data_IF_375388476164
#
_entry.id   IF_375388476164
#
_cell.length_a   1.000
_cell.length_b   1.000
_cell.length_c   1.000
_cell.angle_alpha   90.00
_cell.angle_beta   90.00
_cell.angle_gamma   90.00
#
_symmetry.space_group_name_H-M   'P 1'
#
loop_
_entity.id
_entity.type
_entity.pdbx_description
1 polymer ?
#
# COMPACT_ATOMS: atom_id res chain seq x y z
N UNK A 1 -42.19 14.36 48.49
CA UNK A 1 -40.23 13.04 47.76
C UNK A 1 -41.21 12.22 46.83
N UNK A 2 -40.40 12.48 45.52
CA UNK A 2 -41.31 11.95 44.12
C UNK A 2 -40.73 13.07 43.00
N UNK A 3 -39.52 12.96 42.99
CA UNK A 3 -38.93 13.87 41.03
C UNK A 3 -38.92 12.45 40.10
N UNK A 4 -39.76 12.98 39.13
CA UNK A 4 -39.87 12.29 37.77
C UNK A 4 -38.28 12.76 36.96
N UNK A 5 -37.95 11.46 36.28
CA UNK A 5 -36.18 11.79 35.82
C UNK A 5 -36.28 12.70 34.59
N UNK A 6 -36.18 13.15 34.14
CA UNK A 6 -35.20 13.79 32.31
C UNK A 6 -34.31 13.22 32.23
N UNK A 7 -33.54 13.11 31.28
CA UNK A 7 -32.63 12.50 30.03
C UNK A 7 -32.18 11.23 29.94
N UNK A 8 -32.07 10.81 28.49
CA UNK A 8 -30.95 11.27 27.81
C UNK A 8 -29.97 10.58 28.19
N UNK A 9 -29.14 9.44 27.48
CA UNK A 9 -29.11 9.04 26.38
C UNK A 9 -28.14 7.65 26.23
N UNK A 10 -28.60 6.17 25.57
CA UNK A 10 -27.87 5.30 25.47
C UNK A 10 -26.91 5.67 24.23
N UNK A 11 -25.67 5.17 24.57
CA UNK A 11 -24.42 5.12 23.89
C UNK A 11 -24.77 4.12 23.15
N UNK A 12 -24.91 3.81 21.85
CA UNK A 12 -24.96 3.53 20.37
C UNK A 12 -24.78 3.68 18.97
N UNK A 13 -23.25 4.22 18.82
CA UNK A 13 -22.96 4.88 17.17
C UNK A 13 -22.08 3.22 17.32
N UNK A 14 -22.90 2.62 16.48
CA UNK A 14 -21.79 1.20 15.76
C UNK A 14 -21.51 2.32 14.74
N UNK A 15 -19.98 2.52 14.64
CA UNK A 15 -19.67 3.13 13.78
C UNK A 15 -19.36 2.44 12.82
N UNK A 16 -20.19 1.85 11.73
CA UNK A 16 -20.27 1.21 10.54
C UNK A 16 -19.08 1.55 9.72
N UNK A 17 -18.11 0.29 9.83
CA UNK A 17 -16.78 0.52 9.10
C UNK A 17 -17.19 0.76 7.70
N UNK A 18 -16.85 2.11 7.09
CA UNK A 18 -16.86 2.28 6.07
C UNK A 18 -15.89 2.03 5.03
N UNK A 19 -15.62 0.74 4.20
CA UNK A 19 -14.10 0.24 3.94
C UNK A 19 -14.25 0.59 2.32
N UNK A 20 -14.14 1.92 2.11
CA UNK A 20 -14.57 2.49 1.09
C UNK A 20 -13.24 3.75 0.33
N UNK A 21 -12.28 3.84 1.28
CA UNK A 21 -11.11 4.75 1.36
C UNK A 21 -10.13 3.78 0.63
N UNK A 22 -10.55 2.28 0.50
CA UNK A 22 -9.15 1.55 0.45
C UNK A 22 -9.72 1.18 -1.11
N UNK A 23 -10.61 1.34 -1.93
CA UNK A 23 -11.17 1.11 -3.13
C UNK A 23 -10.77 2.66 -3.92
N UNK A 24 -11.03 3.43 -3.47
CA UNK A 24 -10.59 4.84 -3.97
C UNK A 24 -8.79 4.57 -4.53
N UNK A 25 -8.21 4.58 -3.39
CA UNK A 25 -6.69 4.71 -3.54
C UNK A 25 -6.35 2.96 -4.66
N UNK A 26 -6.48 1.72 -4.48
CA UNK A 26 -6.27 1.26 -5.44
C UNK A 26 -7.11 1.80 -7.26
N UNK A 27 -8.24 2.43 -6.91
CA UNK A 27 -8.64 3.09 -7.97
C UNK A 27 -7.66 4.11 -8.86
N UNK A 28 -7.26 4.80 -7.93
CA UNK A 28 -6.12 6.37 -8.39
C UNK A 28 -5.00 5.42 -9.25
N UNK A 29 -4.19 4.22 -8.28
CA UNK A 29 -3.29 3.59 -9.52
C UNK A 29 -3.79 2.97 -10.65
N UNK A 30 -5.21 1.96 -10.62
CA UNK A 30 -5.86 1.42 -11.91
C UNK A 30 -5.58 2.70 -12.94
N UNK A 31 -6.09 4.03 -12.63
CA UNK A 31 -6.31 5.19 -13.49
C UNK A 31 -5.06 5.86 -13.74
N UNK A 32 -4.25 6.39 -13.01
CA UNK A 32 -2.90 6.71 -13.36
C UNK A 32 -2.26 5.80 -14.32
N UNK A 33 -2.36 4.53 -13.92
CA UNK A 33 -1.42 3.64 -15.09
C UNK A 33 -2.58 2.74 -15.98
N UNK A 34 -3.98 2.98 -16.09
CA UNK A 34 -4.64 2.55 -17.43
C UNK A 34 -4.16 1.90 -18.92
N UNK A 35 -3.58 2.73 -19.44
CA UNK A 35 -2.76 3.01 -20.75
C UNK A 35 -1.86 1.79 -20.70
N UNK A 36 -1.15 1.48 -19.66
CA UNK A 36 -0.27 0.36 -19.84
C UNK A 36 -0.10 -1.22 -19.22
N UNK A 37 -1.23 -1.19 -18.36
CA UNK A 37 -1.32 -2.25 -17.52
C UNK A 37 -2.02 -3.25 -18.05
N UNK A 38 -2.48 -3.30 -19.27
CA UNK A 38 -3.68 -3.73 -20.40
C UNK A 38 -3.05 -5.02 -21.06
N UNK A 39 -1.91 -4.28 -21.19
CA UNK A 39 -1.13 -5.45 -22.44
C UNK A 39 -0.32 -6.72 -22.01
N UNK A 40 -0.16 -6.80 -20.98
CA UNK A 40 0.79 -7.60 -19.86
C UNK A 40 -0.02 -8.99 -19.65
N UNK A 41 0.41 -10.16 -20.39
CA UNK A 41 -0.66 -11.36 -19.95
C UNK A 41 -0.23 -11.69 -18.55
N UNK A 42 -1.02 -11.66 -16.80
CA UNK A 42 -0.21 -11.97 -16.06
C UNK A 42 -0.17 -13.32 -15.66
N UNK A 43 1.07 -13.54 -16.17
CA UNK A 43 1.72 -14.95 -15.90
C UNK A 43 2.09 -15.23 -14.76
N UNK A 44 0.75 -15.88 -13.59
CA UNK A 44 1.08 -16.06 -12.44
C UNK A 44 1.92 -16.92 -12.22
N UNK A 45 3.34 -16.82 -12.21
CA UNK A 45 4.52 -17.73 -11.93
C UNK A 45 4.12 -18.37 -10.41
N UNK A 46 3.58 -19.59 -10.33
CA UNK A 46 3.12 -20.27 -9.06
C UNK A 46 4.16 -20.71 -8.58
N UNK A 47 5.19 -20.16 -8.09
CA UNK A 47 6.14 -20.20 -7.30
C UNK A 47 5.76 -20.35 -5.68
N UNK A 48 4.46 -21.12 -5.47
CA UNK A 48 4.25 -21.66 -3.97
C UNK A 48 5.11 -20.97 -2.92
N UNK A 49 6.03 -20.28 -2.61
CA UNK A 49 6.23 -19.63 -1.66
C UNK A 49 4.56 -19.16 -1.24
N UNK A 50 4.14 -19.76 -0.88
CA UNK A 50 2.86 -18.75 -0.52
C UNK A 50 3.69 -18.16 0.71
N UNK A 51 3.66 -16.75 0.49
CA UNK A 51 4.07 -15.60 1.62
C UNK A 51 3.24 -15.34 2.34
N UNK A 52 2.64 -16.00 3.58
CA UNK A 52 1.52 -15.82 4.06
C UNK A 52 1.66 -14.89 4.40
N UNK A 53 0.86 -13.64 4.20
CA UNK A 53 0.98 -12.33 4.78
C UNK A 53 1.07 -12.50 6.26
N UNK A 54 2.04 -11.62 6.88
CA UNK A 54 2.42 -11.66 8.49
C UNK A 54 2.15 -10.08 9.02
N UNK A 55 1.30 -10.42 10.01
CA UNK A 55 0.53 -8.89 11.07
C UNK A 55 1.99 -8.57 11.28
N UNK A 56 2.45 -7.14 10.98
CA UNK A 56 4.11 -6.83 11.50
C UNK A 56 3.29 -7.03 13.72
N UNK A 57 4.44 -7.05 14.46
CA UNK A 57 4.41 -6.49 15.72
C UNK A 57 3.48 -5.31 16.20
N UNK A 58 2.75 -5.59 17.24
CA UNK A 58 2.40 -3.98 17.75
C UNK A 58 3.37 -3.40 17.39
N UNK A 59 2.70 -1.72 17.42
CA UNK A 59 3.64 -0.33 17.36
C UNK A 59 4.65 0.18 15.66
N UNK A 60 4.32 -0.97 14.66
CA UNK A 60 4.89 -1.51 13.58
C UNK A 60 3.84 -1.20 12.40
N UNK A 61 4.60 -0.54 11.23
CA UNK A 61 3.78 -1.01 9.94
C UNK A 61 4.29 -1.39 9.01
N UNK A 62 3.32 -2.05 7.92
CA UNK A 62 4.54 -2.89 6.96
C UNK A 62 4.57 -2.15 6.08
N UNK A 63 5.13 -2.13 4.88
CA UNK A 63 5.71 -1.66 3.86
C UNK A 63 6.05 -2.35 2.66
N UNK A 64 4.91 -2.42 1.84
CA UNK A 64 5.39 -3.22 0.82
C UNK A 64 5.67 -1.95 -0.63
N UNK A 65 6.64 -2.69 -1.27
CA UNK A 65 7.15 -1.30 -2.79
C UNK A 65 7.07 -2.40 -3.60
N UNK A 66 7.46 -1.63 -5.07
CA UNK A 66 7.40 -2.22 -6.17
C UNK A 66 7.52 -1.24 -6.98
N UNK A 67 8.46 -1.77 -8.21
CA UNK A 67 9.15 -1.16 -9.31
C UNK A 67 8.85 -1.87 -10.36
N UNK A 68 8.15 -1.35 -11.62
CA UNK A 68 7.59 -1.12 -13.14
C UNK A 68 8.25 -0.95 -13.28
N UNK A 69 8.72 -1.43 -14.55
CA UNK A 69 9.47 -1.01 -16.02
C UNK A 69 8.51 -1.41 -17.05
N UNK A 70 8.48 -0.27 -17.85
CA UNK A 70 7.63 -0.17 -19.16
C UNK A 70 8.15 0.29 -20.37
N UNK A 71 8.95 -1.00 -20.79
CA UNK A 71 10.12 -0.93 -22.12
C UNK A 71 9.43 0.31 -23.10
N UNK A 72 7.81 -0.32 -23.70
CA UNK A 72 7.62 0.16 -25.12
C UNK A 72 7.15 1.55 -24.93
N UNK A 73 6.92 2.29 -23.75
CA UNK A 73 6.60 3.90 -23.19
C UNK A 73 7.58 4.48 -22.88
N UNK A 74 9.07 3.79 -22.77
CA UNK A 74 10.22 4.02 -22.21
C UNK A 74 10.30 4.99 -21.07
N UNK A 75 9.12 4.71 -19.92
CA UNK A 75 8.98 4.81 -19.02
C UNK A 75 9.02 3.59 -17.49
N UNK A 76 9.15 4.22 -16.24
CA UNK A 76 9.00 3.53 -14.95
C UNK A 76 8.23 3.65 -13.89
N UNK A 77 7.67 2.71 -13.14
CA UNK A 77 7.14 3.28 -11.80
C UNK A 77 7.19 2.83 -11.06
N UNK A 78 6.76 3.37 -9.54
CA UNK A 78 7.09 2.99 -8.49
C UNK A 78 5.55 2.90 -7.48
N UNK A 79 5.45 1.96 -6.72
CA UNK A 79 4.13 1.34 -6.04
C UNK A 79 4.94 1.14 -4.84
N UNK A 80 3.93 1.91 -3.48
CA UNK A 80 4.14 1.99 -2.26
C UNK A 80 2.63 1.64 -1.65
N UNK A 81 2.55 0.72 -0.28
CA UNK A 81 1.49 0.27 0.42
C UNK A 81 1.90 0.47 1.51
N UNK A 82 0.87 0.97 2.67
CA UNK A 82 1.83 0.89 3.89
C UNK A 82 0.08 0.55 4.97
N UNK A 83 0.53 -0.50 5.11
CA UNK A 83 -0.32 -1.44 6.43
C UNK A 83 -0.19 -1.27 8.24
N UNK A 84 -1.27 -1.30 8.58
CA UNK A 84 -1.14 -1.53 9.99
C UNK A 84 -0.82 -3.30 10.63
N UNK A 85 -1.54 -3.33 11.84
CA UNK A 85 -1.40 -4.78 12.38
C UNK A 85 -2.58 -5.79 11.95
N UNK A 86 -3.57 -5.33 11.36
CA UNK A 86 -4.75 -5.53 11.32
C UNK A 86 -4.81 -5.72 9.78
N UNK A 87 -3.96 -5.28 8.93
CA UNK A 87 -4.21 -5.11 7.51
C UNK A 87 -4.85 -4.09 6.89
N UNK A 88 -5.19 -3.90 7.54
CA UNK A 88 -5.85 -2.06 7.20
C UNK A 88 -5.04 -1.05 6.30
N UNK A 89 -4.94 -0.82 5.10
CA UNK A 89 -3.46 0.44 4.52
C UNK A 89 -3.90 1.85 4.96
N UNK A 90 -2.99 2.02 5.57
CA UNK A 90 -3.18 3.57 6.06
C UNK A 90 -2.68 4.45 5.22
N UNK A 91 -1.87 4.08 4.14
CA UNK A 91 -1.93 5.04 3.23
C UNK A 91 -0.79 4.16 1.80
N UNK A 92 -1.08 4.60 0.93
CA UNK A 92 -0.23 4.55 -0.04
C UNK A 92 0.46 5.67 -1.02
N UNK A 93 1.27 4.88 -2.02
CA UNK A 93 1.79 6.00 -2.82
C UNK A 93 2.05 5.76 -4.40
N UNK A 94 1.81 6.16 -5.16
CA UNK A 94 1.99 5.39 -6.32
C UNK A 94 2.85 7.12 -7.45
N UNK A 95 4.05 6.54 -8.36
CA UNK A 95 4.75 7.73 -9.05
C UNK A 95 5.19 7.02 -10.33
N UNK A 96 5.05 7.61 -11.50
CA UNK A 96 5.42 7.57 -12.97
C UNK A 96 6.65 8.21 -12.99
N UNK A 97 7.77 7.75 -13.52
CA UNK A 97 8.93 7.75 -13.96
C UNK A 97 9.18 8.41 -15.51
N UNK A 98 9.35 9.57 -15.96
CA UNK A 98 9.98 9.21 -17.56
C UNK A 98 10.91 9.06 -18.24
N UNK A 99 11.24 7.64 -17.72
CA UNK A 99 12.60 6.83 -18.31
C UNK A 99 12.28 5.79 -17.57
N UNK A 100 12.91 4.58 -18.91
CA UNK A 100 12.78 3.64 -18.42
C UNK A 100 14.70 2.87 -17.57
N UNK A 101 14.45 2.64 -16.50
CA UNK A 101 15.13 2.03 -15.62
C UNK A 101 15.36 0.71 -16.09
N UNK A 102 16.83 0.04 -15.31
CA UNK A 102 17.13 -1.65 -15.08
C UNK A 102 15.79 -2.12 -14.11
N UNK A 103 15.55 -3.31 -14.24
CA UNK A 103 14.73 -4.01 -13.01
C UNK A 103 15.00 -3.76 -11.20
N UNK A 104 16.47 -4.02 -11.64
CA UNK A 104 16.91 -3.69 -10.07
C UNK A 104 16.78 -2.33 -9.83
N UNK A 105 17.34 -1.44 -10.61
CA UNK A 105 17.62 -0.14 -10.56
C UNK A 105 15.77 0.93 -10.03
N UNK A 106 14.62 0.42 -10.63
CA UNK A 106 13.47 0.59 -10.57
C UNK A 106 13.33 0.36 -9.14
N UNK A 107 13.79 -0.99 -8.60
CA UNK A 107 13.35 -1.50 -7.09
C UNK A 107 14.16 -0.82 -6.19
N UNK A 108 15.65 -0.42 -6.62
CA UNK A 108 15.85 0.16 -5.37
C UNK A 108 15.08 1.72 -5.35
N UNK A 109 14.49 2.15 -6.61
CA UNK A 109 14.27 3.66 -6.63
C UNK A 109 12.95 3.29 -5.68
N UNK A 110 11.95 2.00 -6.07
CA UNK A 110 10.95 1.88 -5.20
C UNK A 110 11.06 1.61 -3.25
N UNK A 111 11.69 1.10 -3.19
CA UNK A 111 12.56 0.98 -1.63
C UNK A 111 12.69 2.24 -1.12
N UNK A 112 13.58 3.15 -1.88
CA UNK A 112 13.84 4.33 -1.57
C UNK A 112 12.36 5.38 -1.10
N UNK A 113 11.66 5.15 -2.32
CA UNK A 113 10.44 6.21 -1.83
C UNK A 113 9.34 6.01 -1.07
N UNK A 114 9.75 4.45 -0.76
CA UNK A 114 8.73 3.55 0.55
C UNK A 114 9.21 4.29 1.73
N UNK A 115 10.76 4.00 2.12
CA UNK A 115 11.26 4.58 3.46
C UNK A 115 10.84 6.44 3.50
N UNK A 116 10.78 7.57 2.42
CA UNK A 116 10.68 8.47 2.52
C UNK A 116 9.14 8.94 2.85
N UNK A 117 8.41 8.01 2.14
CA UNK A 117 7.33 8.31 2.42
C UNK A 117 6.77 8.24 3.76
N UNK A 118 6.94 6.79 4.23
CA UNK A 118 6.79 6.79 5.32
C UNK A 118 6.98 7.46 6.61
N UNK A 119 8.39 8.09 6.38
CA UNK A 119 9.24 9.47 7.17
C UNK A 119 7.98 10.30 6.82
N UNK A 120 8.08 10.81 6.10
CA UNK A 120 7.07 12.11 5.50
C UNK A 120 5.87 11.76 6.78
N UNK A 121 5.04 10.62 5.96
CA UNK A 121 4.03 10.15 7.43
C UNK A 121 4.32 10.30 8.70
N UNK A 122 5.38 10.46 9.63
CA UNK A 122 5.95 10.18 10.49
C UNK A 122 6.25 9.03 11.49
N UNK A 123 5.90 7.67 10.37
CA UNK A 123 6.22 6.63 10.46
C UNK A 123 7.54 6.20 11.06
N UNK A 124 8.05 5.84 12.14
CA UNK A 124 9.16 5.37 12.58
C UNK A 124 10.02 4.46 12.74
N UNK A 125 8.88 3.06 12.89
CA UNK A 125 8.95 1.92 13.15
C UNK A 125 7.82 0.97 11.86
N UNK A 126 9.00 0.54 11.39
CA UNK A 126 8.49 -0.22 9.92
C UNK A 126 9.55 -1.46 9.56
N UNK A 127 8.38 -2.57 9.33
CA UNK A 127 9.04 -3.81 8.30
C UNK A 127 8.69 -3.65 6.90
N UNK A 128 10.01 -3.21 6.41
CA UNK A 128 10.35 -2.74 4.60
C UNK A 128 10.24 -4.39 4.11
N UNK A 129 9.30 -4.27 2.93
CA UNK A 129 9.15 -5.77 2.12
C UNK A 129 9.15 -5.71 0.34
N UNK A 130 9.55 -6.09 -0.23
CA UNK A 130 9.44 -6.30 -1.57
C UNK A 130 9.78 -7.47 -2.46
N UNK A 131 9.83 -7.60 -3.59
CA UNK A 131 10.11 -8.78 -4.21
C UNK A 131 11.54 -8.64 -5.20
N UNK A 132 12.44 -7.67 -4.93
CA UNK A 132 13.74 -8.08 -5.54
C UNK A 132 14.99 -8.86 -4.27
N UNK A 133 15.09 -9.33 -4.92
CA UNK A 133 16.35 -10.39 -4.03
C UNK A 133 17.77 -9.63 -3.66
N UNK A 134 18.43 -8.67 -4.69
CA UNK A 134 19.29 -8.23 -4.29
C UNK A 134 18.95 -6.98 -3.13
N UNK A 135 17.87 -6.50 -2.80
CA UNK A 135 17.27 -5.43 -2.34
C UNK A 135 16.86 -5.77 -1.12
N UNK A 136 16.06 -7.08 -0.45
CA UNK A 136 15.38 -7.85 0.65
C UNK A 136 16.17 -8.62 1.30
#
# INVERSE_FOLDING_TARGET
MGAQKKGATRFSEELAHVPLQAILLADSFTTKFRPITLDRPKVLSLSLSLSIWQTPPLGLVKINFDGAVFEDANMSGVGVVIKDNNGFVLASCSEKIPQAYKPDEIETLAAKKALSFAHELGFRCAILEGDSLGLI
#
